data_IF_961822072212
#
_entry.id   IF_961822072212
#
_cell.length_a   1.000
_cell.length_b   1.000
_cell.length_c   1.000
_cell.angle_alpha   90.00
_cell.angle_beta   90.00
_cell.angle_gamma   90.00
#
_symmetry.space_group_name_H-M   'P 1'
#
loop_
_entity.id
_entity.type
_entity.pdbx_description
1 polymer ?
#
# COMPACT_ATOMS: atom_id res chain seq x y z
N UNK A 1 -54.81 -14.72 40.41
CA UNK A 1 -53.82 -14.65 40.43
C UNK A 1 -53.18 -14.50 38.68
N UNK A 2 -52.74 -13.38 38.72
CA UNK A 2 -52.18 -12.75 37.43
C UNK A 2 -50.90 -12.98 37.51
N UNK A 3 -50.71 -13.52 36.46
CA UNK A 3 -49.03 -13.87 35.81
C UNK A 3 -48.67 -12.75 34.49
N UNK A 4 -47.84 -11.86 34.91
CA UNK A 4 -47.56 -11.05 34.23
C UNK A 4 -45.83 -11.83 33.62
N UNK A 5 -46.06 -11.51 32.43
CA UNK A 5 -44.72 -12.52 31.83
C UNK A 5 -44.26 -10.59 31.30
N UNK A 6 -43.26 -10.35 31.59
CA UNK A 6 -42.03 -9.31 31.53
C UNK A 6 -41.24 -10.07 29.75
N UNK A 7 -41.29 -9.44 29.05
CA UNK A 7 -41.26 -9.69 27.43
C UNK A 7 -39.68 -8.47 27.32
N UNK A 8 -38.64 -9.90 27.71
CA UNK A 8 -37.15 -8.51 27.39
C UNK A 8 -36.88 -8.75 25.84
N UNK A 9 -37.32 -6.84 25.85
CA UNK A 9 -36.70 -6.92 24.51
C UNK A 9 -35.07 -6.44 24.33
N UNK A 10 -34.47 -7.54 23.32
CA UNK A 10 -32.76 -7.44 23.48
C UNK A 10 -32.77 -6.03 22.43
N UNK A 11 -32.03 -5.49 22.99
CA UNK A 11 -31.69 -4.31 21.95
C UNK A 11 -30.21 -4.73 20.87
N UNK A 12 -30.27 -5.35 19.71
CA UNK A 12 -28.98 -5.99 19.10
C UNK A 12 -28.32 -4.00 18.62
N UNK A 13 -27.53 -4.01 19.13
CA UNK A 13 -26.79 -3.01 18.36
C UNK A 13 -25.86 -3.26 17.43
N UNK A 14 -26.20 -3.52 16.23
CA UNK A 14 -25.67 -3.49 15.08
C UNK A 14 -24.38 -2.48 14.59
N UNK A 15 -23.09 -3.07 15.05
CA UNK A 15 -22.12 -2.10 14.77
C UNK A 15 -21.67 -1.91 13.28
N UNK A 16 -22.45 -1.13 12.60
CA UNK A 16 -22.29 -0.67 10.93
C UNK A 16 -20.30 -0.18 11.01
N UNK A 17 -19.78 -1.65 10.76
CA UNK A 17 -17.92 -1.43 10.17
C UNK A 17 -18.40 -0.32 8.65
N UNK A 18 -18.17 0.46 8.67
CA UNK A 18 -17.60 1.15 6.93
C UNK A 18 -16.52 0.19 6.75
N UNK A 19 -17.14 -0.17 5.91
CA UNK A 19 -15.64 -0.77 4.85
C UNK A 19 -15.88 -0.01 3.69
N UNK A 20 -14.56 0.53 3.44
CA UNK A 20 -14.12 1.43 1.93
C UNK A 20 -15.02 0.56 0.46
N UNK A 21 -15.82 1.13 0.18
CA UNK A 21 -16.26 0.78 -1.51
C UNK A 21 -15.15 0.38 -2.28
N UNK A 22 -15.24 -0.87 -3.41
CA UNK A 22 -14.80 -0.72 -4.34
C UNK A 22 -14.41 0.46 -5.03
N UNK A 23 -15.59 1.06 -5.11
CA UNK A 23 -15.23 2.45 -5.32
C UNK A 23 -14.95 3.86 -4.86
N UNK A 24 -14.64 3.99 -4.04
CA UNK A 24 -14.14 4.37 -2.98
C UNK A 24 -12.95 4.59 -3.21
N UNK A 25 -12.41 2.91 -3.24
CA UNK A 25 -10.79 2.55 -3.21
C UNK A 25 -10.28 2.97 -4.73
N UNK A 26 -11.05 3.25 -5.74
CA UNK A 26 -10.72 3.00 -7.14
C UNK A 26 -10.79 4.78 -7.49
N UNK A 27 -11.50 5.60 -7.07
CA UNK A 27 -11.40 6.94 -7.05
C UNK A 27 -10.44 7.54 -6.49
N UNK A 28 -9.81 7.26 -5.42
CA UNK A 28 -8.94 7.47 -4.21
C UNK A 28 -7.58 7.46 -5.47
N UNK A 29 -7.30 6.03 -5.18
CA UNK A 29 -6.20 5.87 -6.23
C UNK A 29 -6.33 6.49 -7.24
N UNK A 30 -7.30 6.70 -8.38
CA UNK A 30 -7.33 7.85 -9.46
C UNK A 30 -6.91 9.36 -8.64
N UNK A 31 -7.39 10.16 -7.82
CA UNK A 31 -7.12 11.30 -7.11
C UNK A 31 -5.18 10.72 -6.64
N UNK A 32 -5.17 10.02 -6.05
CA UNK A 32 -3.93 10.17 -5.25
C UNK A 32 -2.55 9.89 -6.64
N UNK A 33 -3.48 9.69 -8.08
CA UNK A 33 -2.62 9.38 -9.18
C UNK A 33 -2.19 10.69 -9.77
N UNK A 34 -3.07 11.61 -9.63
CA UNK A 34 -3.34 13.02 -10.72
C UNK A 34 -3.43 13.96 -10.04
N UNK A 35 -3.55 14.10 -8.45
CA UNK A 35 -4.15 15.56 -7.78
C UNK A 35 -2.94 16.56 -8.28
N UNK A 36 -3.04 17.57 -8.22
CA UNK A 36 -2.20 18.66 -8.63
C UNK A 36 -1.32 18.78 -10.07
N UNK A 37 -1.73 17.68 -10.89
CA UNK A 37 -1.06 17.08 -12.58
C UNK A 37 -0.12 16.31 -11.95
N UNK A 38 0.36 16.12 -10.35
CA UNK A 38 1.77 14.84 -10.53
C UNK A 38 1.33 14.17 -9.38
N UNK A 39 0.22 13.77 -9.11
CA UNK A 39 -0.31 12.88 -7.74
C UNK A 39 0.18 12.97 -6.52
N UNK A 40 0.00 12.48 -5.18
CA UNK A 40 0.81 12.24 -4.16
C UNK A 40 2.10 11.48 -4.36
N UNK A 41 1.98 10.69 -5.84
CA UNK A 41 2.87 9.67 -6.40
C UNK A 41 3.85 10.46 -6.34
N UNK A 42 4.56 11.49 -6.51
CA UNK A 42 5.40 12.53 -6.95
C UNK A 42 6.62 12.08 -5.55
N UNK A 43 5.71 12.57 -4.53
CA UNK A 43 6.57 12.41 -3.04
C UNK A 43 6.62 11.28 -2.41
N UNK A 44 5.35 10.18 -2.33
CA UNK A 44 5.16 9.40 -1.47
C UNK A 44 5.34 8.08 -2.25
N UNK A 45 5.84 7.78 -3.52
CA UNK A 45 5.93 6.75 -4.04
C UNK A 45 4.34 6.06 -4.89
N UNK A 46 4.55 4.93 -5.76
CA UNK A 46 3.72 4.82 -6.74
C UNK A 46 2.52 3.96 -5.65
N UNK A 47 2.17 3.24 -4.96
CA UNK A 47 1.83 2.67 -3.63
C UNK A 47 1.76 3.34 -2.42
N UNK A 48 2.05 4.35 -2.17
CA UNK A 48 2.51 4.93 -1.04
C UNK A 48 3.19 4.72 -0.07
N UNK A 49 4.80 3.95 -0.47
CA UNK A 49 5.11 3.37 -0.08
C UNK A 49 6.81 3.99 0.68
N UNK A 50 6.58 5.54 0.25
CA UNK A 50 7.65 6.17 0.42
C UNK A 50 8.28 6.26 -0.70
N UNK A 51 9.80 6.55 -0.76
CA UNK A 51 11.11 6.39 -1.91
C UNK A 51 10.84 7.63 -3.00
N UNK A 52 9.66 8.38 -2.88
CA UNK A 52 9.33 9.39 -3.73
C UNK A 52 10.31 10.80 -3.28
N UNK A 53 10.34 12.18 -3.93
CA UNK A 53 11.26 12.97 -3.71
C UNK A 53 11.50 13.48 -2.60
N UNK A 54 10.44 13.80 -1.33
CA UNK A 54 10.39 13.83 -0.08
C UNK A 54 9.53 13.28 1.15
N UNK A 55 8.42 12.50 0.49
CA UNK A 55 7.35 12.04 1.31
C UNK A 55 7.61 10.50 1.86
N UNK A 56 7.57 10.36 2.74
CA UNK A 56 7.61 8.93 3.73
C UNK A 56 6.48 7.70 3.13
N UNK A 57 6.22 6.75 3.57
CA UNK A 57 5.27 5.51 4.03
C UNK A 57 4.11 6.54 4.40
N UNK A 58 3.14 6.27 3.51
CA UNK A 58 1.90 6.93 3.95
C UNK A 58 0.36 6.07 4.11
N UNK A 59 0.68 4.42 3.70
CA UNK A 59 0.25 3.63 4.18
C UNK A 59 -0.36 2.98 5.44
N UNK A 60 -1.82 3.25 4.94
CA UNK A 60 -2.85 2.95 6.16
C UNK A 60 -3.05 4.28 6.99
N UNK A 61 -2.30 5.19 6.81
CA UNK A 61 -3.20 6.75 6.94
C UNK A 61 -4.60 6.71 7.19
N UNK A 62 -5.17 7.19 8.28
CA UNK A 62 -6.60 7.83 8.49
C UNK A 62 -6.80 8.88 7.72
N UNK A 63 -8.15 9.24 7.14
CA UNK A 63 -8.70 10.21 6.94
C UNK A 63 -8.68 11.33 7.96
N UNK A 64 -8.07 11.38 9.31
CA UNK A 64 -7.69 12.26 10.41
C UNK A 64 -6.19 12.94 10.10
N UNK A 65 -5.28 11.57 9.25
CA UNK A 65 -4.09 11.73 9.17
C UNK A 65 -3.57 12.67 7.84
N UNK A 66 -4.32 12.17 6.92
CA UNK A 66 -4.54 13.25 5.69
C UNK A 66 -4.86 14.95 6.26
N UNK A 67 -5.58 14.94 6.75
CA UNK A 67 -6.31 16.42 7.03
C UNK A 67 -5.42 17.23 7.59
N UNK A 68 -4.65 16.62 8.40
CA UNK A 68 -3.98 16.88 9.55
C UNK A 68 -2.58 17.56 8.51
N UNK A 69 -2.12 16.49 7.68
CA UNK A 69 -1.10 16.80 7.37
C UNK A 69 -1.03 17.85 5.96
N UNK A 70 -2.60 18.20 5.09
CA UNK A 70 -2.83 18.88 4.35
C UNK A 70 -3.03 20.55 4.68
N UNK A 71 -3.50 20.48 6.20
CA UNK A 71 -2.95 21.74 6.91
C UNK A 71 -1.84 22.58 7.37
N UNK A 72 -0.71 21.47 7.67
CA UNK A 72 0.09 21.59 8.78
C UNK A 72 1.04 21.59 7.92
N UNK A 73 1.67 20.40 6.57
CA UNK A 73 2.40 20.46 6.39
C UNK A 73 2.59 21.18 4.77
N UNK A 74 3.82 21.95 5.01
CA UNK A 74 3.55 23.07 3.85
C UNK A 74 3.62 22.81 2.28
N UNK A 75 3.90 21.58 1.96
CA UNK A 75 3.79 21.19 0.49
C UNK A 75 2.81 20.44 0.62
N UNK A 76 2.58 19.87 1.50
CA UNK A 76 0.96 19.15 0.95
C UNK A 76 -0.44 20.40 0.99
N UNK A 77 -0.11 21.45 1.93
CA UNK A 77 -1.17 22.41 1.75
C UNK A 77 -1.65 22.67 0.27
N UNK A 78 -0.59 23.06 -0.54
CA UNK A 78 -1.05 23.46 -1.77
C UNK A 78 -1.52 22.34 -2.58
N UNK A 79 -1.73 21.32 -2.44
CA UNK A 79 -2.87 20.20 -2.85
C UNK A 79 -4.40 20.12 -2.09
N UNK A 80 -4.36 20.75 -0.77
CA UNK A 80 -5.60 20.74 0.28
C UNK A 80 -6.72 21.67 -0.51
N UNK A 81 -6.27 22.86 -1.15
CA UNK A 81 -7.32 23.57 -1.45
C UNK A 81 -8.03 22.66 -3.00
N UNK A 82 -7.08 21.89 -3.50
CA UNK A 82 -7.72 21.30 -4.59
C UNK A 82 -8.61 19.92 -4.85
N UNK A 83 -8.82 19.71 -3.47
CA UNK A 83 -9.37 18.29 -3.36
C UNK A 83 -10.79 18.77 -2.27
N UNK A 84 -11.78 18.29 -2.90
CA UNK A 84 -13.52 18.25 -2.22
C UNK A 84 -13.17 17.37 -0.82
N UNK A 85 -13.85 17.46 -0.22
CA UNK A 85 -14.00 16.54 0.73
C UNK A 85 -14.29 15.34 0.89
N UNK A 86 -15.07 15.18 -0.67
CA UNK A 86 -15.08 13.63 -0.87
C UNK A 86 -13.75 12.92 -1.38
N UNK A 87 -13.07 13.69 -2.23
CA UNK A 87 -11.56 13.20 -2.51
C UNK A 87 -11.18 12.85 -1.28
N UNK A 88 -10.66 13.22 -0.47
CA UNK A 88 -10.15 13.67 0.57
C UNK A 88 -10.40 11.82 1.33
N UNK A 89 -11.72 11.82 1.73
CA UNK A 89 -12.33 10.41 2.29
C UNK A 89 -11.97 9.32 1.03
N UNK A 90 -12.17 9.63 0.11
CA UNK A 90 -11.72 8.61 -1.30
C UNK A 90 -10.19 8.07 -0.99
N UNK A 91 -9.30 9.37 -1.01
CA UNK A 91 -8.05 9.36 -0.94
C UNK A 91 -7.16 8.37 0.78
N UNK A 92 -8.52 8.62 1.64
CA UNK A 92 -8.08 8.07 2.74
C UNK A 92 -8.62 6.36 2.70
N UNK A 93 -9.53 5.94 1.95
CA UNK A 93 -9.95 4.70 1.96
C UNK A 93 -8.97 3.83 1.04
N UNK A 94 -8.24 4.35 0.57
CA UNK A 94 -7.18 4.21 -0.71
C UNK A 94 -6.16 3.65 0.36
N UNK A 95 -5.98 4.61 0.84
CA UNK A 95 -4.45 4.88 1.58
C UNK A 95 -4.45 3.74 3.02
N UNK A 96 -5.86 3.36 3.11
CA UNK A 96 -6.38 2.35 4.14
C UNK A 96 -6.54 0.69 3.77
N UNK A 97 -6.67 0.91 2.53
CA UNK A 97 -6.42 0.17 1.81
C UNK A 97 -5.52 -0.67 1.69
N UNK A 98 -4.00 0.32 1.16
CA UNK A 98 -2.63 0.01 0.75
C UNK A 98 -2.36 -0.77 1.98
N UNK A 99 -2.73 -0.26 3.00
CA UNK A 99 -2.75 -0.18 4.62
C UNK A 99 -2.79 -1.77 4.87
N UNK A 100 -3.43 -2.37 4.12
CA UNK A 100 -4.29 -3.88 4.56
C UNK A 100 -3.00 -4.88 4.17
N UNK A 101 -1.71 -4.59 3.35
CA UNK A 101 -0.76 -5.36 2.70
C UNK A 101 0.31 -5.44 3.49
N UNK A 102 0.91 -6.40 3.73
CA UNK A 102 2.04 -6.17 4.45
C UNK A 102 3.56 -6.04 3.17
N UNK A 103 4.18 -4.92 3.52
CA UNK A 103 5.02 -4.20 2.42
C UNK A 103 6.34 -5.01 2.14
N UNK A 104 6.79 -5.51 1.45
CA UNK A 104 8.46 -5.43 1.11
C UNK A 104 8.61 -4.27 -0.27
N UNK A 105 9.29 -3.55 0.04
CA UNK A 105 9.86 -2.22 -0.66
C UNK A 105 11.38 -2.58 -0.97
N UNK A 106 10.96 -3.22 -1.90
CA UNK A 106 12.55 -3.08 -2.90
C UNK A 106 12.96 -2.08 -3.89
N UNK A 107 13.87 -1.23 -3.52
CA UNK A 107 14.40 0.13 -4.37
C UNK A 107 15.97 -0.31 -4.88
N UNK A 108 15.75 -1.05 -6.25
CA UNK A 108 16.66 -1.41 -6.67
C UNK A 108 17.82 -0.14 -7.19
N UNK A 109 18.98 -0.23 -6.91
CA UNK A 109 20.23 0.79 -7.37
C UNK A 109 21.13 0.58 -8.36
N UNK A 110 21.40 -0.65 -8.47
CA UNK A 110 22.46 -1.64 -8.81
C UNK A 110 23.89 -1.49 -8.28
N UNK A 111 23.32 -1.46 -6.86
CA UNK A 111 24.52 -1.44 -5.68
C UNK A 111 24.79 -3.07 -5.96
N UNK A 112 25.95 -3.05 -5.72
CA UNK A 112 27.01 -4.59 -5.56
C UNK A 112 26.57 -5.02 -4.11
N UNK A 113 26.09 -6.25 -4.56
CA UNK A 113 25.98 -7.45 -3.04
C UNK A 113 25.04 -6.59 -1.78
N UNK A 114 23.91 -5.47 -2.53
CA UNK A 114 22.85 -5.35 -1.58
C UNK A 114 22.00 -6.41 -1.37
N UNK A 115 21.59 -6.72 0.06
CA UNK A 115 20.61 -7.67 0.93
C UNK A 115 19.88 -6.73 1.52
N UNK A 116 18.71 -7.04 0.91
CA UNK A 116 17.31 -6.60 1.72
C UNK A 116 16.97 -8.14 2.61
N UNK A 117 16.58 -7.62 3.85
CA UNK A 117 16.00 -8.71 4.50
C UNK A 117 14.58 -8.05 5.63
N UNK A 118 13.82 -8.88 4.68
CA UNK A 118 12.56 -8.59 5.81
C UNK A 118 11.57 -9.52 6.09
N UNK A 119 11.06 -9.58 7.40
CA UNK A 119 10.01 -10.40 7.78
C UNK A 119 8.75 -9.87 7.97
N UNK A 120 7.98 -10.99 7.44
CA UNK A 120 6.31 -10.61 7.24
C UNK A 120 5.75 -11.74 7.68
N UNK A 121 4.30 -11.74 7.95
CA UNK A 121 3.54 -12.80 8.24
C UNK A 121 2.78 -13.63 7.31
N UNK A 122 2.56 -14.99 7.91
CA UNK A 122 2.26 -15.92 7.01
C UNK A 122 0.68 -15.86 7.07
N UNK A 123 0.05 -15.94 5.53
CA UNK A 123 -1.22 -16.14 5.44
C UNK A 123 -2.47 -14.53 5.19
N UNK A 124 -1.23 -13.56 5.71
CA UNK A 124 -1.67 -12.06 5.26
C UNK A 124 -1.27 -11.56 4.13
N UNK A 125 -2.30 -10.71 3.20
CA UNK A 125 -2.19 -10.24 2.04
C UNK A 125 -0.59 -9.25 2.28
N UNK A 126 -0.09 -9.63 0.97
CA UNK A 126 1.22 -9.35 1.14
C UNK A 126 1.83 -7.99 -0.06
N UNK A 127 2.26 -7.18 -0.74
CA UNK A 127 2.60 -6.60 -1.62
C UNK A 127 4.13 -6.34 -1.38
N UNK A 128 4.83 -6.95 -2.87
CA UNK A 128 5.91 -6.28 -3.19
C UNK A 128 5.93 -5.24 -3.97
N UNK A 129 6.61 -4.19 -3.87
CA UNK A 129 7.15 -3.25 -4.66
C UNK A 129 8.30 -3.20 -4.87
N UNK A 130 8.61 -2.94 -6.23
CA UNK A 130 10.05 -2.73 -6.75
C UNK A 130 10.31 -1.27 -7.39
N UNK A 131 11.01 -0.84 -7.28
CA UNK A 131 11.39 0.45 -8.25
C UNK A 131 13.13 0.32 -8.21
N UNK A 132 12.61 0.75 -9.60
CA UNK A 132 14.06 0.42 -10.66
C UNK A 132 14.24 1.72 -10.97
N UNK A 133 15.52 2.35 -9.87
CA UNK A 133 16.57 3.43 -9.89
C UNK A 133 17.64 3.27 -10.85
N UNK A 134 17.74 2.30 -12.51
CA UNK A 134 18.21 2.15 -13.39
C UNK A 134 18.30 2.38 -14.50
N UNK A 135 19.13 3.12 -15.32
CA UNK A 135 19.14 3.06 -16.76
C UNK A 135 18.75 1.62 -17.34
N UNK A 136 18.37 0.29 -16.97
CA UNK A 136 18.52 -0.85 -17.23
C UNK A 136 17.20 -1.28 -17.22
N UNK A 137 16.29 -2.50 -18.08
CA UNK A 137 15.39 -2.74 -17.24
C UNK A 137 15.53 -4.11 -17.38
N UNK A 138 14.56 -4.61 -15.62
CA UNK A 138 14.75 -5.50 -14.99
C UNK A 138 13.23 -6.42 -15.31
N UNK A 139 14.33 -8.11 -15.16
CA UNK A 139 13.32 -8.85 -15.11
C UNK A 139 13.57 -9.83 -13.93
N UNK A 140 12.31 -9.83 -12.83
CA UNK A 140 12.71 -10.56 -11.47
C UNK A 140 11.75 -11.35 -11.87
N UNK A 141 12.38 -12.99 -11.38
CA UNK A 141 11.47 -14.11 -11.29
C UNK A 141 10.99 -14.18 -10.08
N UNK A 142 9.34 -14.19 -9.98
CA UNK A 142 8.75 -14.37 -9.13
C UNK A 142 8.05 -16.11 -8.59
N UNK A 143 8.83 -16.50 -9.41
CA UNK A 143 8.30 -18.51 -9.07
C UNK A 143 8.41 -18.58 -7.63
N UNK A 144 9.09 -17.99 -6.77
CA UNK A 144 9.55 -18.40 -5.65
C UNK A 144 8.25 -18.14 -4.71
N UNK A 145 7.54 -16.80 -5.15
CA UNK A 145 6.25 -16.21 -4.51
C UNK A 145 5.12 -16.75 -5.04
N UNK A 146 5.05 -17.27 -6.33
CA UNK A 146 4.11 -17.35 -7.05
C UNK A 146 3.51 -18.80 -7.59
N UNK A 147 4.24 -19.64 -6.44
CA UNK A 147 4.13 -21.30 -6.60
C UNK A 147 4.22 -21.53 -8.47
N UNK A 148 4.57 -20.54 -9.20
CA UNK A 148 4.63 -21.20 -10.91
C UNK A 148 5.32 -20.03 -11.60
N UNK A 149 5.95 -20.63 -12.46
CA UNK A 149 6.60 -19.49 -13.42
C UNK A 149 5.78 -18.10 -13.72
N UNK A 150 6.46 -17.50 -13.22
CA UNK A 150 6.12 -15.68 -13.24
C UNK A 150 7.30 -14.06 -13.33
N UNK A 151 7.63 -13.74 -13.54
CA UNK A 151 8.40 -12.85 -14.04
C UNK A 151 7.47 -11.68 -14.10
N UNK A 152 8.11 -10.51 -13.65
CA UNK A 152 8.03 -8.77 -12.80
C UNK A 152 9.32 -8.32 -13.56
N UNK A 153 8.32 -7.56 -14.90
CA UNK A 153 9.51 -6.80 -15.46
C UNK A 153 9.30 -5.46 -15.21
N UNK A 154 10.04 -4.76 -14.58
CA UNK A 154 10.26 -3.06 -14.58
C UNK A 154 11.13 -2.25 -15.42
N UNK A 155 10.81 -1.33 -16.12
CA UNK A 155 11.30 -0.57 -17.21
C UNK A 155 12.39 0.52 -16.26
N UNK A 156 12.82 0.73 -16.96
CA UNK A 156 13.99 2.24 -16.13
C UNK A 156 13.18 3.12 -15.85
N UNK A 157 13.46 3.26 -14.34
CA UNK A 157 12.92 4.65 -13.19
C UNK A 157 11.36 4.26 -12.92
N UNK A 158 10.77 3.15 -13.84
CA UNK A 158 9.13 2.70 -13.51
C UNK A 158 9.29 1.99 -11.73
N UNK A 159 8.02 1.97 -10.97
CA UNK A 159 7.64 1.38 -10.15
C UNK A 159 6.80 0.13 -10.83
N UNK A 160 6.82 -1.22 -10.31
CA UNK A 160 5.87 -2.21 -10.10
C UNK A 160 5.60 -3.08 -9.08
N UNK A 161 4.69 -4.00 -9.35
CA UNK A 161 4.39 -4.33 -8.10
C UNK A 161 3.63 -6.11 -8.03
N UNK A 162 3.76 -6.56 -7.08
CA UNK A 162 3.40 -8.35 -6.81
C UNK A 162 2.28 -8.47 -5.62
N UNK A 163 1.53 -8.81 -5.83
CA UNK A 163 0.11 -9.21 -4.61
C UNK A 163 0.39 -10.58 -4.39
N UNK A 164 0.47 -11.06 -3.16
CA UNK A 164 0.41 -12.28 -2.80
C UNK A 164 -0.01 -12.67 -1.18
N UNK A 165 -0.28 -13.83 -1.16
CA UNK A 165 -0.66 -14.54 0.39
C UNK A 165 0.33 -15.65 0.48
N UNK A 166 1.54 -15.20 1.40
CA UNK A 166 2.56 -15.99 1.59
C UNK A 166 2.24 -17.30 2.48
N UNK A 167 2.65 -18.35 2.22
CA UNK A 167 2.96 -19.59 3.38
C UNK A 167 4.41 -19.15 3.71
N UNK A 168 4.41 -19.66 5.17
CA UNK A 168 5.67 -19.91 5.93
C UNK A 168 6.75 -20.50 5.29
N UNK A 169 8.32 -20.06 5.45
CA UNK A 169 8.89 -20.05 4.80
C UNK A 169 10.16 -19.05 4.18
N UNK A 170 11.35 -19.39 3.76
CA UNK A 170 12.14 -18.23 3.29
C UNK A 170 12.21 -18.35 2.35
N UNK A 171 11.95 -17.09 1.23
CA UNK A 171 12.02 -16.64 -0.05
C UNK A 171 13.28 -15.51 -0.21
N UNK A 172 13.76 -16.04 -1.50
CA UNK A 172 14.68 -15.13 -1.82
C UNK A 172 14.48 -14.62 -3.56
N UNK A 173 14.76 -13.04 -3.94
CA UNK A 173 14.14 -12.80 -4.95
C UNK A 173 15.63 -12.38 -4.96
N UNK A 174 16.38 -12.20 -6.73
CA UNK A 174 17.77 -11.65 -7.01
C UNK A 174 17.31 -11.20 -8.32
N UNK A 175 18.17 -9.82 -8.79
CA UNK A 175 18.54 -9.36 -10.04
C UNK A 175 19.48 -8.66 -9.88
N UNK A 176 20.78 -9.14 -10.80
CA UNK A 176 22.25 -8.23 -10.77
C UNK A 176 22.82 -9.14 -9.31
N UNK A 177 23.53 -8.31 -9.01
CA UNK A 177 23.78 -8.68 -7.67
C UNK A 177 23.11 -8.13 -6.43
N UNK A 178 22.22 -7.66 -6.55
CA UNK A 178 21.43 -7.03 -5.53
C UNK A 178 20.01 -8.30 -4.78
N UNK A 179 20.21 -8.85 -4.16
CA UNK A 179 18.64 -9.89 -3.42
C UNK A 179 18.25 -8.95 -2.22
N UNK A 180 16.87 -9.90 -2.38
CA UNK A 180 15.87 -9.58 -1.19
C UNK A 180 15.10 -11.24 -0.60
N UNK A 181 15.62 -10.76 0.88
CA UNK A 181 15.73 -12.14 1.31
C UNK A 181 14.24 -12.19 2.33
N UNK A 182 13.12 -12.60 2.16
CA UNK A 182 11.86 -12.58 2.73
C UNK A 182 11.36 -13.50 3.89
N UNK A 183 11.50 -13.69 4.92
CA UNK A 183 11.41 -14.22 5.99
C UNK A 183 10.02 -14.18 6.61
N UNK A 184 8.78 -15.20 6.27
CA UNK A 184 7.55 -15.27 6.54
C UNK A 184 6.90 -16.13 7.68
N UNK A 185 6.72 -16.28 8.64
CA UNK A 185 6.49 -16.41 10.11
C UNK A 185 5.03 -17.25 9.89
#
# INVERSE_FOLDING_TARGET
>A
MLKRSFMLVGMFSVSLFSYASEGSISAGESTFRTVGGYGCIACHGLYGQGGGNVGGNIRGNSLNDLKYSLEHEQTMKLLGDGLSEQDKINLADYMEYLGTFQLVDWMYEGTKGALLSVSIDSGKKSQLVVLNKTFESMSIDLSPLAGKHLTLRVEPYETQHFEWIPEKGVYELSYGDEAVSINVK
#
